data_IF_210919385891
#
_entry.id   IF_210919385891
#
_cell.length_a   1.000
_cell.length_b   1.000
_cell.length_c   1.000
_cell.angle_alpha   90.00
_cell.angle_beta   90.00
_cell.angle_gamma   90.00
#
_symmetry.space_group_name_H-M   'P 1'
#
loop_
_entity.id
_entity.type
_entity.pdbx_description
1 polymer ?
#
# COMPACT_ATOMS: atom_id res chain seq x y z
N UNK A 1 -31.15 20.47 -6.11
CA UNK A 1 -30.75 19.45 -7.52
C UNK A 1 -29.61 19.57 -6.77
N UNK A 2 -28.90 18.15 -6.87
CA UNK A 2 -27.83 17.06 -6.86
C UNK A 2 -26.94 18.16 -7.39
N UNK A 3 -25.90 18.95 -6.94
CA UNK A 3 -24.39 19.62 -7.28
C UNK A 3 -23.93 18.55 -8.27
N UNK A 4 -24.38 19.74 -9.74
CA UNK A 4 -23.24 18.48 -10.76
C UNK A 4 -22.01 18.50 -10.11
N UNK A 5 -21.21 17.29 -10.08
CA UNK A 5 -20.16 17.22 -9.93
C UNK A 5 -19.04 17.78 -11.18
N UNK A 6 -18.47 19.13 -11.18
CA UNK A 6 -18.21 19.09 -12.21
C UNK A 6 -16.58 18.47 -12.48
N UNK A 7 -16.22 16.98 -13.20
CA UNK A 7 -14.81 17.19 -13.47
C UNK A 7 -13.86 17.95 -14.04
N UNK A 8 -12.42 17.83 -13.66
CA UNK A 8 -11.58 19.06 -14.09
C UNK A 8 -10.31 19.01 -12.98
N UNK A 9 -9.01 19.01 -13.72
CA UNK A 9 -7.96 18.99 -12.46
C UNK A 9 -8.12 20.64 -11.80
N UNK A 10 -8.83 21.74 -12.26
CA UNK A 10 -8.52 22.86 -12.16
C UNK A 10 -9.78 22.92 -10.76
N UNK A 11 -10.87 22.11 -11.15
CA UNK A 11 -12.03 22.27 -10.43
C UNK A 11 -12.24 21.37 -9.03
N UNK A 12 -10.99 20.54 -9.08
CA UNK A 12 -10.76 19.22 -7.72
C UNK A 12 -9.55 19.62 -7.38
N UNK A 13 -8.82 20.55 -7.70
CA UNK A 13 -7.13 20.68 -7.69
C UNK A 13 -6.69 20.32 -6.09
N UNK A 14 -7.84 20.65 -5.05
CA UNK A 14 -7.57 20.66 -3.71
C UNK A 14 -7.58 19.07 -3.79
N UNK A 15 -8.38 18.24 -3.97
CA UNK A 15 -8.71 16.67 -3.81
C UNK A 15 -7.87 16.00 -4.60
N UNK A 16 -7.43 16.47 -5.69
CA UNK A 16 -6.23 15.82 -6.46
C UNK A 16 -4.91 15.90 -5.92
N UNK A 17 -3.98 17.35 -5.32
CA UNK A 17 -3.32 17.46 -4.72
C UNK A 17 -2.87 16.66 -3.42
N UNK A 18 -4.42 16.24 -2.38
CA UNK A 18 -4.33 15.95 -1.43
C UNK A 18 -4.01 14.54 -2.03
N UNK A 19 -4.78 13.52 -2.84
CA UNK A 19 -4.33 12.17 -3.38
C UNK A 19 -2.77 11.98 -4.04
N UNK A 20 -2.33 13.38 -4.35
CA UNK A 20 -0.87 12.86 -4.71
C UNK A 20 0.14 12.99 -3.71
N UNK A 21 -0.49 13.46 -2.26
CA UNK A 21 0.25 13.36 -1.16
C UNK A 21 0.19 12.48 -0.79
N UNK A 22 -0.72 12.00 -0.74
CA UNK A 22 -1.51 10.69 -0.46
C UNK A 22 -0.13 9.29 -0.55
N UNK A 23 -0.64 9.56 -2.09
CA UNK A 23 0.44 8.44 -3.25
C UNK A 23 1.35 9.14 -3.08
N UNK A 24 2.25 10.08 -2.50
CA UNK A 24 3.76 9.83 -2.39
C UNK A 24 3.97 9.16 -1.09
N UNK A 25 2.93 9.66 0.12
CA UNK A 25 3.01 8.56 1.12
C UNK A 25 3.71 7.12 1.17
N UNK A 26 2.30 7.00 0.14
CA UNK A 26 2.43 5.23 -0.09
C UNK A 26 3.71 4.72 -1.06
N UNK A 27 4.11 5.05 -1.78
CA UNK A 27 5.43 5.16 -2.52
C UNK A 27 6.54 5.21 -1.59
N UNK A 28 6.50 6.20 -0.47
CA UNK A 28 7.61 6.24 0.02
C UNK A 28 7.83 5.67 0.96
N UNK A 29 7.02 4.90 1.45
CA UNK A 29 7.18 3.48 2.00
C UNK A 29 7.38 2.23 1.85
N UNK A 30 7.09 2.01 0.64
CA UNK A 30 7.68 0.85 -0.31
C UNK A 30 8.84 1.15 -0.33
N UNK A 31 9.43 2.55 -1.01
CA UNK A 31 11.06 2.73 -1.10
C UNK A 31 11.49 2.87 -0.12
N UNK A 32 11.41 3.15 0.94
CA UNK A 32 12.04 3.15 2.48
C UNK A 32 11.87 1.23 3.17
N UNK A 33 10.89 0.79 2.65
CA UNK A 33 11.29 -0.80 2.93
C UNK A 33 11.94 -1.40 2.32
N UNK A 34 12.42 -1.79 0.84
CA UNK A 34 13.20 -2.38 0.03
C UNK A 34 14.72 -1.64 0.19
N UNK A 35 14.39 -0.68 0.64
CA UNK A 35 16.02 0.24 1.08
C UNK A 35 16.56 -0.62 2.26
N UNK A 36 15.56 -0.84 3.65
CA UNK A 36 15.97 -1.43 4.67
C UNK A 36 15.98 -2.45 4.84
N UNK A 37 14.93 -3.80 4.12
CA UNK A 37 14.57 -5.14 4.80
C UNK A 37 15.51 -5.81 4.18
N UNK A 38 16.54 -5.75 3.17
CA UNK A 38 17.70 -6.67 3.06
C UNK A 38 19.04 -6.50 3.93
N UNK A 39 18.90 -5.63 4.51
CA UNK A 39 20.13 -5.03 5.89
C UNK A 39 19.59 -5.75 6.71
N UNK A 40 18.51 -5.28 7.00
CA UNK A 40 17.89 -5.68 8.31
C UNK A 40 17.89 -7.36 8.37
N UNK A 41 17.23 -8.08 7.61
CA UNK A 41 17.52 -9.79 7.53
C UNK A 41 19.01 -10.24 7.67
N UNK A 42 19.90 -9.44 7.05
CA UNK A 42 21.36 -10.31 7.31
C UNK A 42 21.67 -10.03 8.64
N UNK A 43 21.63 -8.77 9.62
CA UNK A 43 22.09 -8.28 10.85
C UNK A 43 21.12 -8.82 11.59
N UNK A 44 19.76 -8.99 11.68
CA UNK A 44 19.01 -9.24 12.66
C UNK A 44 18.91 -10.87 12.93
N UNK A 45 18.50 -11.34 11.92
CA UNK A 45 18.44 -12.94 11.31
C UNK A 45 19.54 -13.79 10.97
N UNK A 46 20.64 -13.12 10.28
CA UNK A 46 21.80 -13.84 9.74
C UNK A 46 21.02 -14.40 8.51
N UNK A 47 20.20 -14.34 7.76
CA UNK A 47 19.16 -15.03 6.69
C UNK A 47 20.34 -14.46 5.66
N UNK A 48 20.54 -15.52 5.05
CA UNK A 48 21.44 -15.09 3.40
C UNK A 48 20.61 -13.92 2.51
N UNK A 49 21.13 -12.98 2.69
CA UNK A 49 20.60 -12.01 1.97
C UNK A 49 19.48 -11.90 0.54
N UNK A 50 20.29 -13.67 -0.26
CA UNK A 50 18.97 -13.41 -1.76
C UNK A 50 18.21 -14.14 -1.52
N UNK A 51 18.73 -15.19 -0.48
CA UNK A 51 17.08 -16.33 -0.16
C UNK A 51 16.04 -15.02 0.53
N UNK A 52 16.45 -14.18 1.70
CA UNK A 52 15.45 -13.07 2.38
C UNK A 52 14.70 -12.24 1.73
N UNK A 53 15.83 -11.55 0.62
CA UNK A 53 15.05 -10.82 -0.74
C UNK A 53 14.35 -11.73 -1.25
N UNK A 54 14.36 -12.74 -2.27
CA UNK A 54 12.94 -13.36 -2.84
C UNK A 54 12.27 -13.68 -2.08
N UNK A 55 12.24 -14.17 -1.12
CA UNK A 55 10.96 -14.66 0.12
C UNK A 55 10.26 -13.02 0.20
N UNK A 56 11.03 -12.08 0.77
CA UNK A 56 10.43 -10.72 0.46
C UNK A 56 9.84 -10.34 -0.28
N UNK A 57 10.30 -10.09 -1.63
CA UNK A 57 10.19 -9.69 -2.87
C UNK A 57 8.53 -10.49 -3.36
N UNK A 58 8.83 -12.13 -3.30
CA UNK A 58 7.42 -13.56 -3.78
C UNK A 58 6.63 -12.75 -2.59
N UNK A 59 6.58 -12.59 -1.70
CA UNK A 59 5.23 -12.58 -0.62
C UNK A 59 4.40 -10.94 -0.82
N UNK A 60 5.19 -10.00 -0.66
CA UNK A 60 5.01 -8.90 -1.25
C UNK A 60 3.97 -8.59 -2.54
N UNK A 61 5.20 -9.29 -3.42
CA UNK A 61 4.27 -8.91 -4.93
C UNK A 61 3.07 -9.79 -5.03
N UNK A 62 2.96 -11.38 -4.81
CA UNK A 62 1.93 -12.07 -4.39
C UNK A 62 0.82 -11.61 -4.06
N UNK A 63 1.04 -10.78 -2.72
CA UNK A 63 -0.30 -10.20 -1.78
C UNK A 63 -0.55 -9.06 -2.55
N UNK A 64 0.38 -7.76 -2.79
CA UNK A 64 -0.31 -6.87 -3.62
C UNK A 64 -1.35 -7.01 -4.88
N UNK A 65 -0.81 -8.41 -6.07
CA UNK A 65 -1.08 -8.24 -7.27
C UNK A 65 -2.84 -8.77 -6.89
N UNK A 66 -2.69 -9.94 -5.76
CA UNK A 66 -4.31 -10.21 -5.75
C UNK A 66 -4.88 -9.15 -4.89
N UNK A 67 -4.49 -8.15 -3.71
CA UNK A 67 -5.61 -6.69 -3.79
C UNK A 67 -5.52 -6.13 -5.13
N UNK A 68 -4.83 -5.75 -5.55
CA UNK A 68 -4.85 -4.46 -6.67
C UNK A 68 -6.24 -5.87 -7.45
N UNK A 69 -6.02 -6.84 -8.23
CA UNK A 69 -6.84 -7.84 -8.69
C UNK A 69 -8.56 -7.32 -7.84
N UNK A 70 -8.58 -7.80 -6.66
CA UNK A 70 -9.77 -7.25 -5.97
C UNK A 70 -10.42 -6.01 -5.64
N UNK A 71 -9.19 -4.84 -5.69
CA UNK A 71 -9.57 -3.29 -5.75
C UNK A 71 -10.61 -2.98 -6.53
N UNK A 72 -10.51 -3.41 -8.12
CA UNK A 72 -12.02 -3.24 -8.74
C UNK A 72 -12.90 -3.62 -8.08
N UNK A 73 -13.39 -4.83 -8.03
CA UNK A 73 -14.43 -5.30 -7.01
C UNK A 73 -15.09 -4.78 -6.21
N UNK A 74 -14.01 -5.01 -5.24
CA UNK A 74 -14.40 -4.03 -4.15
C UNK A 74 -14.76 -2.87 -4.22
N UNK A 75 -14.26 -1.74 -4.70
CA UNK A 75 -13.98 -0.32 -4.71
C UNK A 75 -15.81 -0.15 -5.41
N UNK A 76 -16.19 -1.14 -5.82
CA UNK A 76 -17.66 -1.23 -6.78
C UNK A 76 -18.76 -1.08 -5.46
N UNK A 77 -18.42 -2.53 -4.84
CA UNK A 77 -19.18 -2.76 -3.13
C UNK A 77 -19.06 -2.16 -2.08
N UNK A 78 -17.93 -1.11 -1.77
CA UNK A 78 -17.44 -0.74 -0.26
C UNK A 78 -17.23 1.01 -0.84
N UNK A 79 -16.85 1.18 -1.93
CA UNK A 79 -16.34 2.84 -2.15
C UNK A 79 -14.97 2.60 -2.08
N UNK A 80 -14.23 3.58 -3.48
CA UNK A 80 -12.91 4.15 -3.08
C UNK A 80 -12.63 4.10 -2.17
N UNK A 81 -13.23 5.18 -1.49
CA UNK A 81 -12.30 6.30 -0.19
C UNK A 81 -12.47 5.04 0.86
N UNK A 82 -13.40 4.05 0.98
CA UNK A 82 -13.37 3.45 2.11
C UNK A 82 -12.16 2.16 2.07
N UNK A 83 -11.92 1.61 0.96
CA UNK A 83 -11.26 0.73 0.57
C UNK A 83 -9.57 1.17 0.99
N UNK A 84 -9.01 2.77 0.40
CA UNK A 84 -7.96 3.52 1.28
C UNK A 84 -8.08 3.40 2.75
N UNK A 85 -9.06 3.91 3.16
CA UNK A 85 -8.71 3.96 4.79
C UNK A 85 -8.44 2.19 5.23
N UNK A 86 -9.22 1.54 4.73
CA UNK A 86 -9.07 -0.01 5.11
C UNK A 86 -7.46 0.02 4.88
N UNK A 87 -6.68 -0.04 3.37
CA UNK A 87 -5.34 -0.50 2.93
C UNK A 87 -4.80 0.73 4.15
N UNK A 88 -4.87 1.46 4.73
CA UNK A 88 -4.32 2.28 5.53
C UNK A 88 -4.01 1.55 7.19
N UNK A 89 -5.80 1.13 7.71
CA UNK A 89 -5.89 0.57 8.82
C UNK A 89 -5.36 -0.53 8.84
N UNK A 90 -4.63 -1.30 7.93
CA UNK A 90 -3.58 -2.52 7.97
C UNK A 90 -2.50 -2.10 7.27
N UNK A 91 -2.20 -0.54 7.50
CA UNK A 91 -0.21 -0.48 7.62
C UNK A 91 0.00 -0.39 9.03
N UNK A 92 -1.26 -0.12 9.65
CA UNK A 92 -1.46 0.46 11.40
C UNK A 92 -0.38 -0.41 11.74
N UNK A 93 -0.69 -1.91 11.80
CA UNK A 93 -0.03 -3.05 12.60
C UNK A 93 1.63 -3.25 12.30
N UNK A 94 1.82 -2.46 10.68
CA UNK A 94 3.51 -2.96 10.55
C UNK A 94 4.70 -2.71 10.77
N UNK A 95 4.73 -1.49 11.45
CA UNK A 95 5.49 -1.24 12.39
C UNK A 95 5.79 -1.95 13.69
N UNK A 96 4.97 -1.86 14.45
CA UNK A 96 4.93 -2.88 15.69
C UNK A 96 5.33 -3.90 15.45
N UNK A 97 4.68 -5.06 14.41
CA UNK A 97 4.96 -6.16 13.78
C UNK A 97 6.75 -6.62 13.87
N UNK A 98 7.38 -5.76 13.27
CA UNK A 98 8.48 -4.98 12.81
C UNK A 98 9.83 -5.10 14.26
N UNK A 99 9.09 -4.05 15.08
CA UNK A 99 9.99 -3.34 16.16
C UNK A 99 9.85 -4.93 16.83
N UNK A 100 9.57 -5.64 17.15
CA UNK A 100 8.61 -6.92 18.08
C UNK A 100 9.13 -8.05 17.38
N UNK A 101 9.62 -8.07 16.01
CA UNK A 101 9.83 -9.33 15.25
C UNK A 101 10.37 -10.13 15.92
N UNK A 102 9.95 -11.47 16.37
CA UNK A 102 10.93 -12.71 17.39
C UNK A 102 11.57 -13.25 16.15
N UNK A 103 11.27 -13.57 14.68
CA UNK A 103 11.80 -14.00 13.80
C UNK A 103 11.50 -13.67 12.46
N UNK A 104 11.92 -14.02 11.77
CA UNK A 104 11.65 -13.66 10.14
C UNK A 104 10.82 -14.08 9.63
N UNK A 105 9.77 -14.82 10.11
CA UNK A 105 8.07 -15.79 9.68
C UNK A 105 7.34 -14.49 10.02
N UNK A 106 7.74 -13.61 11.23
CA UNK A 106 6.64 -12.30 11.61
C UNK A 106 7.28 -10.96 10.55
N UNK A 107 8.07 -11.16 9.99
CA UNK A 107 8.77 -10.02 9.11
C UNK A 107 8.09 -10.49 7.98
N UNK A 108 7.88 -11.44 7.43
CA UNK A 108 7.36 -12.04 6.15
C UNK A 108 5.80 -11.88 6.20
N UNK A 109 5.41 -11.50 7.43
CA UNK A 109 3.64 -11.82 7.66
C UNK A 109 3.41 -10.32 7.56
N UNK A 110 4.50 -9.32 8.62
CA UNK A 110 4.34 -7.93 8.33
C UNK A 110 3.85 -7.32 6.98
N UNK A 111 5.02 -8.07 5.81
CA UNK A 111 5.13 -7.83 4.00
C UNK A 111 3.76 -8.03 3.54
N UNK A 112 3.26 -9.21 4.14
CA UNK A 112 1.72 -9.73 3.49
C UNK A 112 0.84 -8.53 3.93
N UNK A 113 0.99 -8.43 5.11
CA UNK A 113 0.10 -7.04 5.59
C UNK A 113 0.32 -5.89 4.51
N UNK A 114 2.05 -5.38 4.32
CA UNK A 114 1.93 -4.58 3.46
C UNK A 114 1.99 -4.41 1.93
N UNK A 115 1.97 -5.59 1.88
CA UNK A 115 1.41 -5.74 0.06
C UNK A 115 0.04 -5.74 0.13
N UNK A 116 -0.96 -5.94 0.83
CA UNK A 116 -2.48 -5.69 0.89
C UNK A 116 -3.04 -4.28 0.88
N UNK A 117 -2.09 -3.52 1.96
CA UNK A 117 -2.08 -2.45 2.35
C UNK A 117 -2.03 -1.16 1.23
N UNK A 118 -0.92 -1.72 0.04
CA UNK A 118 -0.27 -1.15 -0.76
C UNK A 118 -1.10 -1.73 -2.22
N UNK A 119 -1.79 -2.89 -2.05
CA UNK A 119 -2.81 -2.90 -3.29
C UNK A 119 -3.99 -2.27 -2.93
N UNK A 120 -4.70 -2.24 -1.84
CA UNK A 120 -5.97 -1.89 -1.79
C UNK A 120 -5.42 0.27 -1.92
N UNK A 121 -4.59 0.82 -0.90
CA UNK A 121 -4.18 2.15 -1.44
C UNK A 121 -3.83 2.94 -2.64
N UNK A 122 -3.05 2.31 -3.08
CA UNK A 122 -2.49 2.58 -4.65
C UNK A 122 -3.41 2.88 -5.10
N UNK A 123 -4.29 1.20 -5.98
CA UNK A 123 -5.15 1.21 -6.88
C UNK A 123 -6.11 2.19 -6.34
N UNK A 124 -6.75 2.31 -4.92
CA UNK A 124 -7.58 3.83 -5.06
C UNK A 124 -7.32 5.03 -5.45
N UNK A 125 -6.45 5.13 -4.55
CA UNK A 125 -5.69 6.67 -5.14
C UNK A 125 -5.64 6.72 -6.52
N UNK A 126 -5.36 6.52 -7.55
CA UNK A 126 -4.62 6.05 -8.95
C UNK A 126 -6.44 6.29 -9.27
N UNK A 127 -7.23 5.12 -9.09
CA UNK A 127 -8.84 5.39 -9.77
C UNK A 127 -9.44 6.91 -9.27
N UNK A 128 -9.29 7.15 -8.02
CA UNK A 128 -9.74 8.25 -7.36
C UNK A 128 -9.48 9.85 -8.20
N UNK A 129 -7.93 9.85 -8.62
CA UNK A 129 -7.47 10.83 -8.82
C UNK A 129 -7.84 10.77 -10.44
N UNK A 130 -8.12 9.60 -11.22
CA UNK A 130 -8.96 9.49 -12.76
C UNK A 130 -10.37 10.14 -12.19
N UNK A 131 -11.69 9.83 -11.36
CA UNK A 131 -12.49 10.11 -11.38
C UNK A 131 -12.91 11.74 -11.29
N UNK A 132 -11.81 13.02 -10.22
CA UNK A 132 -12.21 13.61 -10.22
C UNK A 132 -11.65 14.85 -11.67
N UNK A 133 -10.50 14.18 -12.10
CA UNK A 133 -10.10 15.00 -13.52
C UNK A 133 -11.42 14.79 -14.86
N UNK A 134 -11.80 13.40 -14.61
CA UNK A 134 -12.29 12.77 -16.26
C UNK A 134 -11.14 11.85 -16.79
#
# INVERSE_FOLDING_TARGET
MPNKIKLGLKENWRQFTLLVIVNAFVGGMVGMERAIFPQFAELEFGVASKAAILSFIAAFGFTKALANYYTGKLANKFGRKNLLLFGWLIAIPIPFLLIYAASWAWVVFANVLLGISQGLTWSSTVVMKIDLVG
#
